data_IF_673596816958
#
_entry.id   IF_673596816958
#
_cell.length_a   1.000
_cell.length_b   1.000
_cell.length_c   1.000
_cell.angle_alpha   90.00
_cell.angle_beta   90.00
_cell.angle_gamma   90.00
#
_symmetry.space_group_name_H-M   'P 1'
#
loop_
_entity.id
_entity.type
_entity.pdbx_description
1 polymer ?
#
# COMPACT_ATOMS: atom_id res chain seq x y z
N UNK A 1 -2.12 2.97 -1.68
CA UNK A 1 -2.34 1.18 -2.23
C UNK A 1 -1.56 0.39 -0.83
N UNK A 2 -1.33 -0.86 -1.04
CA UNK A 2 -0.93 -1.35 0.16
C UNK A 2 0.42 -1.89 0.21
N UNK A 3 1.26 -1.14 0.92
CA UNK A 3 2.88 -1.70 0.67
C UNK A 3 3.26 -3.00 1.83
N UNK A 4 3.89 -4.02 1.18
CA UNK A 4 4.39 -4.65 1.98
C UNK A 4 5.20 -3.52 3.38
N UNK A 5 5.13 -3.45 4.68
CA UNK A 5 6.03 -2.95 5.12
C UNK A 5 6.49 -3.33 6.51
N UNK A 6 7.86 -3.23 6.53
CA UNK A 6 8.51 -3.85 8.17
C UNK A 6 8.80 -2.55 8.83
N UNK A 7 8.62 -3.47 10.09
CA UNK A 7 8.95 -2.95 11.30
C UNK A 7 10.08 -3.04 11.89
N UNK A 8 11.65 -2.24 12.23
CA UNK A 8 12.24 -2.41 12.78
C UNK A 8 12.57 -1.68 14.40
N UNK A 9 13.37 -2.90 14.88
CA UNK A 9 13.70 -1.81 16.45
C UNK A 9 14.78 -1.53 16.34
N UNK A 10 14.85 0.20 16.62
CA UNK A 10 15.58 0.43 16.35
C UNK A 10 16.76 1.30 17.79
N UNK A 11 15.62 0.80 18.83
CA UNK A 11 16.35 1.05 20.45
C UNK A 11 15.37 1.26 21.20
N UNK A 12 15.83 1.21 22.44
CA UNK A 12 15.45 1.94 23.79
C UNK A 12 15.42 2.99 24.05
N UNK A 13 14.54 3.47 24.70
CA UNK A 13 13.89 4.89 24.40
C UNK A 13 14.57 5.39 26.00
N UNK A 14 14.42 4.60 26.68
CA UNK A 14 14.66 4.57 28.52
C UNK A 14 15.79 3.51 28.85
N UNK A 15 15.67 3.69 30.35
CA UNK A 15 16.51 2.69 31.25
C UNK A 15 16.22 1.00 31.25
N UNK A 16 16.73 0.85 30.28
CA UNK A 16 16.37 -1.15 29.69
C UNK A 16 17.42 -2.01 30.88
N UNK A 17 18.42 -1.43 31.15
CA UNK A 17 19.02 -2.15 32.75
C UNK A 17 18.24 -2.35 33.61
N UNK A 18 17.93 -1.14 33.83
CA UNK A 18 16.81 -1.47 35.14
C UNK A 18 15.68 -1.79 35.11
N UNK A 19 15.11 -1.41 34.08
CA UNK A 19 13.71 -2.16 33.65
C UNK A 19 13.68 -2.72 32.15
N UNK A 20 13.87 -3.64 32.53
CA UNK A 20 14.41 -4.68 31.54
C UNK A 20 13.14 -5.02 30.44
N UNK A 21 12.94 -5.18 29.07
CA UNK A 21 11.84 -5.40 28.07
C UNK A 21 11.51 -6.80 28.25
N UNK A 22 10.32 -6.98 28.97
CA UNK A 22 9.78 -8.49 29.78
C UNK A 22 9.31 -9.48 28.43
N UNK A 23 9.21 -8.74 27.06
CA UNK A 23 9.16 -9.56 25.94
C UNK A 23 10.43 -10.18 25.24
N UNK A 24 11.12 -9.59 25.97
CA UNK A 24 13.15 -9.56 25.70
C UNK A 24 13.14 -9.38 24.08
N UNK A 25 13.10 -7.80 23.54
CA UNK A 25 13.44 -7.72 22.27
C UNK A 25 14.68 -7.24 22.02
N UNK A 26 15.24 -7.71 21.16
CA UNK A 26 16.68 -7.32 20.75
C UNK A 26 16.82 -6.05 19.56
N UNK A 27 17.70 -5.06 19.51
CA UNK A 27 18.02 -4.00 18.96
C UNK A 27 18.05 -5.12 17.23
N UNK A 28 17.47 -4.41 15.92
CA UNK A 28 17.82 -5.00 14.67
C UNK A 28 16.90 -6.19 14.70
N UNK A 29 15.75 -6.23 15.57
CA UNK A 29 14.59 -7.25 15.59
C UNK A 29 13.97 -6.69 14.46
N UNK A 30 13.02 -7.77 13.61
CA UNK A 30 11.89 -7.04 12.59
C UNK A 30 10.95 -7.99 12.23
N UNK A 31 9.97 -7.03 12.09
CA UNK A 31 8.49 -7.90 12.07
C UNK A 31 7.98 -7.38 10.14
N UNK A 32 7.22 -8.25 9.41
CA UNK A 32 7.00 -7.71 8.66
C UNK A 32 5.34 -7.93 8.36
N UNK A 33 5.03 -6.98 7.70
CA UNK A 33 3.19 -7.18 6.64
C UNK A 33 2.62 -6.78 5.87
N UNK A 34 2.53 -8.03 5.05
CA UNK A 34 2.22 -8.29 3.71
C UNK A 34 0.55 -7.81 3.47
N UNK A 35 -0.01 -7.65 3.79
CA UNK A 35 -1.41 -7.38 4.18
C UNK A 35 -2.41 -8.44 4.42
N UNK A 36 -1.88 -9.83 4.47
CA UNK A 36 -2.47 -10.72 4.92
C UNK A 36 -1.80 -11.70 6.29
N UNK A 37 -0.54 -11.27 6.45
CA UNK A 37 0.53 -12.22 7.20
C UNK A 37 1.40 -10.74 8.09
N UNK A 38 1.30 -11.55 9.65
CA UNK A 38 2.64 -10.73 10.15
C UNK A 38 3.39 -11.90 10.22
N UNK A 39 4.75 -11.59 10.01
CA UNK A 39 5.95 -12.36 9.43
C UNK A 39 6.77 -11.76 11.09
N UNK A 40 7.13 -12.54 12.00
CA UNK A 40 7.78 -11.89 12.97
C UNK A 40 7.61 -11.91 14.41
N UNK A 41 8.38 -11.18 15.77
CA UNK A 41 7.96 -11.35 17.18
C UNK A 41 7.54 -10.16 17.58
N UNK A 42 6.21 -10.34 17.93
CA UNK A 42 5.08 -9.01 18.05
C UNK A 42 4.45 -9.00 19.60
N UNK A 43 5.44 -8.61 20.29
CA UNK A 43 4.44 -8.01 21.68
C UNK A 43 3.06 -7.49 21.62
N UNK A 44 2.35 -8.19 22.31
CA UNK A 44 0.97 -7.52 22.65
C UNK A 44 0.91 -6.15 23.06
N UNK A 45 1.92 -5.83 23.76
CA UNK A 45 2.10 -4.80 24.62
C UNK A 45 2.18 -3.05 23.35
N UNK A 46 3.08 -3.21 22.54
CA UNK A 46 3.02 -2.90 21.35
C UNK A 46 2.16 -2.35 20.58
N UNK A 47 1.30 -3.04 20.50
CA UNK A 47 -0.10 -3.41 19.49
C UNK A 47 -0.85 -2.00 19.45
N UNK A 48 -1.09 -1.23 20.43
CA UNK A 48 -1.73 -0.12 20.85
C UNK A 48 -1.04 1.08 19.68
N UNK A 49 -0.40 1.05 19.68
CA UNK A 49 0.89 1.98 19.14
C UNK A 49 0.99 2.04 18.41
N UNK A 50 1.58 0.46 17.50
CA UNK A 50 1.85 -0.20 16.62
C UNK A 50 0.90 -0.26 15.38
N UNK A 51 -0.04 -0.35 15.17
CA UNK A 51 -1.31 -0.42 14.09
C UNK A 51 -1.81 0.63 13.99
N UNK A 52 -1.73 1.47 14.41
CA UNK A 52 -1.96 2.99 13.46
C UNK A 52 -1.26 3.49 12.06
N UNK A 53 0.37 3.08 13.20
CA UNK A 53 1.61 3.51 12.14
C UNK A 53 1.47 2.30 10.83
N UNK A 54 1.75 1.19 11.70
CA UNK A 54 1.86 0.26 10.56
C UNK A 54 0.74 0.45 9.31
N UNK A 55 -0.42 0.60 10.04
CA UNK A 55 -1.54 0.84 8.96
C UNK A 55 -1.75 2.15 8.32
N UNK A 56 -1.22 3.49 8.49
CA UNK A 56 -0.94 4.29 7.63
C UNK A 56 0.38 4.09 6.37
N UNK A 57 1.32 3.58 7.04
CA UNK A 57 2.67 3.04 6.23
C UNK A 57 2.45 2.28 5.35
N UNK A 58 1.26 1.35 5.75
CA UNK A 58 0.90 -0.12 4.61
C UNK A 58 0.10 0.70 3.66
N UNK A 59 -1.18 1.50 3.56
CA UNK A 59 -1.90 1.70 3.11
C UNK A 59 -1.58 3.73 2.01
N UNK A 60 -0.52 4.15 2.70
CA UNK A 60 0.21 5.21 1.94
C UNK A 60 1.68 5.60 2.17
N UNK A 61 2.00 4.25 2.56
CA UNK A 61 3.62 4.90 2.75
C UNK A 61 3.92 6.00 3.31
N UNK A 62 4.91 7.05 2.83
CA UNK A 62 5.73 7.92 3.62
C UNK A 62 4.73 8.96 3.04
N UNK A 63 3.71 9.14 2.05
CA UNK A 63 2.30 9.87 1.89
C UNK A 63 1.26 10.53 2.33
N UNK A 64 0.64 11.48 1.93
CA UNK A 64 -0.74 11.97 2.63
C UNK A 64 -1.64 10.57 2.72
N UNK A 65 -2.61 10.35 4.07
CA UNK A 65 -3.65 9.33 3.69
C UNK A 65 -4.77 10.19 2.81
N UNK A 66 -4.96 11.02 1.98
CA UNK A 66 -5.93 11.30 0.79
C UNK A 66 -5.35 10.03 -0.16
N UNK A 67 -3.84 9.47 -0.41
CA UNK A 67 -3.90 8.75 -1.84
C UNK A 67 -3.97 8.05 -1.42
N UNK A 68 -4.85 7.20 -0.84
CA UNK A 68 -5.20 5.65 -0.54
C UNK A 68 -6.37 5.19 -1.63
N UNK A 69 -5.46 4.73 -2.01
CA UNK A 69 -6.36 3.72 -3.58
C UNK A 69 -7.98 3.44 -3.63
N UNK A 70 -8.03 2.87 -2.47
CA UNK A 70 -9.43 2.08 -2.29
C UNK A 70 -10.74 3.06 -1.95
N UNK A 71 -10.35 3.94 -1.80
CA UNK A 71 -11.15 5.64 -2.28
C UNK A 71 -11.91 5.91 -3.53
N UNK A 72 -10.58 5.52 -4.26
CA UNK A 72 -10.79 5.77 -5.66
C UNK A 72 -11.02 3.90 -6.60
N UNK A 73 -11.18 3.16 -6.11
CA UNK A 73 -11.53 1.66 -6.95
C UNK A 73 -12.58 1.27 -7.03
N UNK A 74 -13.87 2.42 -7.07
CA UNK A 74 -14.88 2.55 -6.64
C UNK A 74 -16.08 0.69 -6.07
N UNK A 75 -17.09 0.44 -6.37
CA UNK A 75 -17.88 -0.71 -5.68
C UNK A 75 -17.44 -1.68 -6.20
N UNK A 76 -17.37 -3.22 -5.92
CA UNK A 76 -17.25 -3.97 -6.37
C UNK A 76 -18.27 -5.31 -5.60
N UNK A 77 -18.34 -6.17 -6.97
CA UNK A 77 -18.92 -7.68 -6.49
C UNK A 77 -18.15 -8.93 -6.37
N UNK A 78 -18.66 -9.74 -5.88
CA UNK A 78 -17.99 -10.84 -5.98
C UNK A 78 -18.20 -11.70 -7.00
N UNK A 79 -17.49 -12.57 -8.03
CA UNK A 79 -17.72 -12.83 -9.05
C UNK A 79 -16.80 -14.13 -9.31
N UNK A 80 -16.99 -15.20 -8.78
CA UNK A 80 -15.84 -16.19 -9.02
C UNK A 80 -15.08 -16.33 -9.90
N UNK A 81 -15.47 -16.19 -11.39
CA UNK A 81 -14.91 -15.87 -12.94
C UNK A 81 -14.33 -15.11 -13.08
N UNK A 82 -13.60 -14.01 -12.37
CA UNK A 82 -12.79 -13.32 -12.26
C UNK A 82 -11.44 -13.32 -11.59
N UNK A 83 -11.47 -14.27 -10.70
CA UNK A 83 -10.35 -15.07 -9.92
C UNK A 83 -9.42 -14.85 -10.83
N UNK A 84 -9.13 -15.57 -12.07
CA UNK A 84 -7.98 -15.83 -13.09
C UNK A 84 -7.77 -14.35 -13.30
N UNK A 85 -7.98 -13.02 -13.20
CA UNK A 85 -7.70 -12.13 -13.73
C UNK A 85 -7.18 -10.98 -12.49
N UNK A 86 -8.12 -10.92 -11.30
CA UNK A 86 -7.87 -10.27 -10.39
C UNK A 86 -6.74 -10.83 -8.83
N UNK A 87 -7.21 -12.22 -9.25
CA UNK A 87 -6.57 -13.11 -8.25
C UNK A 87 -7.62 -13.55 -6.80
N UNK A 88 -8.78 -13.07 -6.96
CA UNK A 88 -9.47 -13.00 -5.77
C UNK A 88 -11.24 -13.60 -5.54
N UNK A 89 -11.76 -12.98 -7.27
CA UNK A 89 -13.25 -13.63 -7.63
C UNK A 89 -13.58 -12.28 -7.55
N UNK A 90 -13.05 -10.97 -8.01
CA UNK A 90 -14.33 -9.68 -7.78
C UNK A 90 -14.26 -8.81 -9.12
N UNK A 91 -15.48 -8.30 -9.54
CA UNK A 91 -15.65 -7.62 -10.72
C UNK A 91 -16.07 -6.06 -9.96
N UNK A 92 -15.42 -5.22 -10.73
CA UNK A 92 -16.06 -3.34 -10.50
C UNK A 92 -17.60 -3.70 -10.83
N UNK A 93 -18.51 -2.66 -10.03
CA UNK A 93 -19.88 -2.74 -10.12
C UNK A 93 -20.36 -1.43 -11.03
N UNK A 94 -20.62 -1.50 -12.25
CA UNK A 94 -21.05 -0.25 -13.27
C UNK A 94 -22.31 0.65 -12.61
N UNK A 95 -22.69 0.41 -11.68
CA UNK A 95 -23.76 0.85 -10.86
C UNK A 95 -24.43 0.69 -9.32
N UNK A 96 -24.00 1.47 -8.06
CA UNK A 96 -24.60 1.11 -7.09
C UNK A 96 -25.43 0.75 -6.54
N UNK A 97 -25.40 -0.49 -5.77
CA UNK A 97 -26.50 -0.76 -4.81
C UNK A 97 -27.80 -0.32 -4.79
N UNK A 98 -29.09 -0.76 -4.86
CA UNK A 98 -30.11 -0.18 -4.40
C UNK A 98 -30.07 0.02 -3.39
N UNK A 99 -30.28 0.96 -2.50
CA UNK A 99 -30.45 1.44 -1.15
C UNK A 99 -29.28 1.97 -0.25
N UNK A 100 -27.99 2.02 -1.55
CA UNK A 100 -26.25 1.77 -0.48
C UNK A 100 -26.16 3.80 -0.47
N UNK A 101 -27.57 4.73 -0.75
CA UNK A 101 -27.31 6.30 -0.85
C UNK A 101 -26.13 6.51 -1.66
N UNK A 102 -26.44 8.12 -1.62
CA UNK A 102 -24.83 9.14 -2.39
C UNK A 102 -23.86 8.74 -1.50
N UNK A 103 -24.00 7.85 -0.70
CA UNK A 103 -22.70 8.28 0.24
C UNK A 103 -21.33 7.38 -0.15
N UNK A 104 -21.45 6.68 -1.14
CA UNK A 104 -20.45 6.04 -1.90
C UNK A 104 -19.64 6.33 -3.06
N UNK A 105 -20.26 7.53 -3.67
CA UNK A 105 -20.34 8.40 -4.71
C UNK A 105 -19.04 9.96 -4.58
N UNK A 106 -18.67 9.97 -3.64
CA UNK A 106 -17.71 10.85 -3.45
C UNK A 106 -16.07 10.73 -4.04
N UNK A 107 -15.87 10.64 -5.19
CA UNK A 107 -14.73 10.76 -5.87
C UNK A 107 -14.56 12.21 -5.82
N UNK A 108 -13.60 12.52 -4.36
CA UNK A 108 -13.09 13.80 -4.30
C UNK A 108 -12.04 13.14 -5.30
N UNK A 109 -12.06 14.31 -6.60
CA UNK A 109 -10.60 14.19 -7.33
C UNK A 109 -9.39 14.93 -5.90
N UNK A 110 -8.44 14.09 -5.24
CA UNK A 110 -7.73 15.35 -4.69
C UNK A 110 -7.10 15.47 -5.30
N UNK A 111 -6.74 17.18 -4.72
CA UNK A 111 -5.49 17.53 -5.30
C UNK A 111 -4.49 16.83 -4.65
N UNK A 112 -3.33 15.88 -5.31
CA UNK A 112 -2.28 15.24 -5.20
C UNK A 112 -1.67 16.06 -3.91
N UNK A 113 -1.38 15.54 -3.04
CA UNK A 113 -0.64 16.02 -1.29
C UNK A 113 0.70 15.99 -2.06
N UNK A 114 1.76 16.81 -2.30
CA UNK A 114 2.80 16.27 -2.41
C UNK A 114 3.72 16.22 -1.13
N UNK A 115 2.98 16.48 0.18
CA UNK A 115 3.64 16.78 1.74
C UNK A 115 3.92 15.28 1.72
N UNK A 116 5.38 14.68 2.02
CA UNK A 116 5.67 13.83 2.90
C UNK A 116 5.67 13.71 3.72
N UNK A 117 5.22 12.71 4.87
CA UNK A 117 5.10 12.57 6.06
C UNK A 117 6.19 11.62 6.94
N UNK A 118 7.74 11.41 5.62
CA UNK A 118 8.63 10.92 6.56
C UNK A 118 7.86 9.12 7.05
N UNK A 119 8.89 8.59 7.95
CA UNK A 119 8.75 6.95 7.84
C UNK A 119 7.78 6.72 8.89
N UNK A 120 7.27 5.79 9.38
CA UNK A 120 6.60 5.90 10.63
C UNK A 120 7.21 5.22 11.55
N UNK A 121 6.90 5.63 12.85
CA UNK A 121 7.54 5.35 14.62
C UNK A 121 6.53 4.96 15.03
N UNK A 122 7.06 3.79 15.97
CA UNK A 122 6.00 3.58 17.15
C UNK A 122 6.50 3.17 18.16
N UNK A 123 6.20 3.35 19.38
CA UNK A 123 6.83 3.06 20.91
C UNK A 123 6.22 2.63 21.64
N UNK A 124 6.57 1.54 22.67
CA UNK A 124 5.97 0.69 23.53
C UNK A 124 4.66 1.54 24.81
N UNK A 125 4.31 1.25 25.03
CA UNK A 125 3.61 2.47 26.01
C UNK A 125 4.50 1.78 27.44
N UNK A 126 5.20 0.38 27.68
CA UNK A 126 5.77 1.03 29.11
C UNK A 126 7.07 2.09 29.13
N UNK A 127 6.41 3.15 29.72
CA UNK A 127 7.32 4.44 29.69
C UNK A 127 8.86 4.11 30.68
N UNK A 128 9.36 2.97 30.85
CA UNK A 128 10.14 2.64 31.75
C UNK A 128 11.33 1.97 31.19
N UNK A 129 11.16 1.59 29.62
CA UNK A 129 11.95 0.89 28.79
C UNK A 129 11.60 1.50 27.51
N UNK A 130 10.45 2.02 27.04
CA UNK A 130 10.22 2.07 25.82
C UNK A 130 11.04 1.53 24.52
N UNK A 131 10.64 0.72 24.19
CA UNK A 131 11.43 -0.04 22.56
C UNK A 131 10.60 0.86 22.01
N UNK A 132 11.40 0.95 20.74
CA UNK A 132 11.29 2.25 19.61
C UNK A 132 11.03 1.56 18.28
N UNK A 133 10.29 1.53 17.25
CA UNK A 133 10.67 1.26 15.79
C UNK A 133 10.56 2.24 14.95
N UNK A 134 11.06 1.74 14.00
CA UNK A 134 10.79 2.20 12.43
C UNK A 134 10.04 1.60 12.04
N UNK A 135 9.16 2.23 10.92
CA UNK A 135 7.94 1.32 9.77
C UNK A 135 8.42 1.97 8.76
N UNK A 136 8.47 1.35 7.16
CA UNK A 136 8.67 1.80 5.87
C UNK A 136 8.32 0.42 5.15
N UNK A 137 7.76 1.43 3.57
CA UNK A 137 7.28 0.49 3.05
C UNK A 137 8.49 -0.67 2.10
N UNK A 138 8.47 -1.37 2.25
CA UNK A 138 9.97 -1.91 1.53
C UNK A 138 9.45 -3.09 0.24
N UNK A 139 8.23 -2.84 -0.35
CA UNK A 139 7.57 -3.65 -1.16
C UNK A 139 6.11 -3.51 -1.61
N UNK A 140 5.79 -3.77 -2.24
CA UNK A 140 4.10 -3.79 -2.88
C UNK A 140 3.42 -5.14 -1.78
N UNK A 141 2.06 -5.05 -1.31
CA UNK A 141 1.07 -5.99 -0.41
C UNK A 141 0.81 -7.43 -1.79
N UNK A 142 1.55 -8.08 -1.29
CA UNK A 142 0.83 -9.17 -2.54
C UNK A 142 -0.03 -10.17 -1.95
N UNK A 143 -0.13 -9.96 -0.85
CA UNK A 143 -1.12 -10.77 0.45
C UNK A 143 -2.75 -10.44 0.52
N UNK A 144 -3.97 -11.39 0.85
CA UNK A 144 -4.65 -11.52 1.51
C UNK A 144 -5.87 -10.52 0.23
N UNK A 145 -6.79 -9.53 0.77
CA UNK A 145 -7.27 -8.57 -0.48
C UNK A 145 -6.24 -7.75 -1.47
N UNK A 146 -5.46 -7.84 -0.71
CA UNK A 146 -4.75 -6.89 -1.89
C UNK A 146 -3.57 -7.62 -3.02
N UNK A 147 -4.11 -8.77 -3.50
CA UNK A 147 -4.14 -9.17 -4.66
C UNK A 147 -4.40 -8.40 -6.01
N UNK A 148 -5.06 -8.40 -6.16
CA UNK A 148 -5.85 -7.39 -7.42
C UNK A 148 -5.34 -6.41 -7.52
N UNK A 149 -4.81 -5.51 -6.59
CA UNK A 149 -3.80 -4.68 -6.25
C UNK A 149 -2.36 -5.13 -6.80
N UNK A 150 -1.55 -5.48 -6.32
CA UNK A 150 -0.62 -5.70 -7.04
C UNK A 150 -0.61 -6.44 -8.35
N UNK A 151 -1.67 -7.40 -8.50
CA UNK A 151 -1.70 -7.91 -10.31
C UNK A 151 -1.60 -6.53 -10.96
N UNK A 152 -2.25 -5.44 -10.77
CA UNK A 152 -2.34 -3.98 -11.83
C UNK A 152 -1.22 -3.41 -11.42
N UNK A 153 -0.60 -3.04 -10.83
CA UNK A 153 0.74 -2.56 -10.18
C UNK A 153 1.72 -3.25 -11.48
N UNK A 154 1.41 -4.71 -11.07
CA UNK A 154 2.60 -5.50 -11.73
C UNK A 154 2.14 -5.45 -13.68
N UNK A 155 0.99 -5.60 -13.84
CA UNK A 155 0.60 -5.20 -15.32
C UNK A 155 1.21 -3.89 -15.61
N UNK A 156 0.43 -2.63 -15.14
CA UNK A 156 1.34 -1.51 -15.23
C UNK A 156 2.74 -1.29 -15.33
N UNK A 157 3.35 -2.41 -14.06
CA UNK A 157 5.10 -2.15 -14.38
C UNK A 157 5.48 -2.73 -16.00
N UNK A 158 4.87 -3.93 -16.01
CA UNK A 158 5.23 -4.72 -17.29
C UNK A 158 4.84 -3.63 -18.93
N UNK A 159 4.54 -2.72 -18.77
CA UNK A 159 4.02 -2.24 -19.70
C UNK A 159 5.27 -0.50 -19.33
N UNK A 160 5.41 -0.34 -18.73
CA UNK A 160 6.35 0.68 -18.37
C UNK A 160 8.15 0.25 -18.81
N UNK A 161 8.24 -1.50 -18.64
CA UNK A 161 9.05 -1.92 -19.28
C UNK A 161 9.23 -2.60 -20.54
N UNK A 162 8.55 -2.60 -21.13
CA UNK A 162 8.45 -2.78 -22.31
C UNK A 162 7.89 -1.33 -23.02
N UNK A 163 7.68 -0.81 -22.56
CA UNK A 163 7.80 1.21 -23.46
C UNK A 163 8.21 2.01 -22.65
N UNK A 164 9.27 2.16 -21.85
CA UNK A 164 10.00 3.35 -21.03
C UNK A 164 9.52 4.94 -21.41
N UNK A 165 9.33 5.33 -20.59
CA UNK A 165 9.30 7.01 -20.70
C UNK A 165 7.64 6.94 -21.55
N UNK A 166 6.80 6.69 -20.94
CA UNK A 166 5.49 6.83 -21.04
C UNK A 166 4.63 7.43 -20.05
N UNK A 167 3.69 8.18 -20.62
CA UNK A 167 2.74 8.67 -19.72
C UNK A 167 1.39 7.93 -19.46
N UNK A 168 0.77 8.70 -18.41
CA UNK A 168 -0.59 8.05 -17.55
C UNK A 168 -1.08 7.26 -18.76
N UNK A 169 -1.69 8.44 -19.73
CA UNK A 169 -2.60 8.58 -20.84
C UNK A 169 -2.28 7.17 -21.50
N UNK A 170 -0.89 7.55 -22.02
CA UNK A 170 -0.14 5.79 -22.96
C UNK A 170 -0.37 4.43 -22.30
N UNK A 171 -0.12 4.87 -20.95
CA UNK A 171 -0.38 3.12 -20.40
C UNK A 171 -1.64 2.94 -20.80
N UNK A 172 -2.72 3.93 -20.07
CA UNK A 172 -3.97 3.51 -20.26
C UNK A 172 -4.69 3.18 -21.67
N UNK A 173 -3.70 3.47 -22.84
CA UNK A 173 -3.71 3.42 -24.19
C UNK A 173 -3.43 1.49 -24.85
N UNK A 174 -2.77 1.45 -23.65
CA UNK A 174 -2.09 -0.35 -23.79
C UNK A 174 -2.80 -1.18 -23.07
N UNK A 175 -3.99 -0.87 -22.55
CA UNK A 175 -5.15 -1.62 -22.17
C UNK A 175 -6.40 -1.55 -22.56
N UNK A 176 -7.30 -2.59 -23.04
CA UNK A 176 -8.17 -3.42 -24.04
C UNK A 176 -9.50 -2.44 -22.56
N UNK A 177 -10.24 -2.46 -22.83
CA UNK A 177 -11.56 -1.69 -22.42
C UNK A 177 -11.96 -2.60 -21.55
N UNK A 178 -11.64 -4.25 -21.63
CA UNK A 178 -12.15 -4.84 -20.83
C UNK A 178 -11.18 -5.41 -19.48
N UNK A 179 -9.81 -5.02 -20.16
CA UNK A 179 -8.36 -4.85 -18.75
C UNK A 179 -8.88 -3.67 -17.96
N UNK A 180 -9.33 -2.66 -18.46
CA UNK A 180 -9.55 -1.55 -17.67
C UNK A 180 -10.77 -1.47 -17.28
N UNK A 181 -11.78 -1.81 -17.66
CA UNK A 181 -13.03 -1.84 -16.87
C UNK A 181 -13.75 -2.84 -16.16
N UNK A 182 -13.57 -4.08 -16.33
CA UNK A 182 -14.28 -5.44 -16.03
C UNK A 182 -13.30 -5.91 -14.84
N UNK A 183 -11.89 -5.59 -14.95
CA UNK A 183 -11.23 -6.57 -13.75
C UNK A 183 -11.38 -5.17 -12.61
N UNK A 184 -10.95 -5.76 -11.28
CA UNK A 184 -10.92 -5.12 -10.39
C UNK A 184 -9.59 -4.94 -9.67
N UNK A 185 -8.87 -3.78 -9.50
CA UNK A 185 -9.59 -2.73 -9.81
C UNK A 185 -9.81 -1.96 -10.76
N UNK A 186 -10.27 -1.38 -11.46
CA UNK A 186 -10.48 -0.58 -12.50
C UNK A 186 -9.51 0.64 -12.81
N UNK A 187 -9.15 0.47 -13.86
CA UNK A 187 -8.06 1.46 -14.59
C UNK A 187 -8.31 2.91 -15.26
N UNK A 188 -8.17 3.76 -14.19
CA UNK A 188 -8.85 5.09 -13.97
C UNK A 188 -7.69 5.77 -14.52
N UNK A 189 -7.49 7.06 -14.32
CA UNK A 189 -6.06 7.93 -14.57
C UNK A 189 -5.77 8.13 -13.33
N UNK A 190 -6.38 8.43 -12.04
CA UNK A 190 -6.60 8.73 -10.51
C UNK A 190 -5.59 7.29 -10.14
N UNK A 191 -6.20 6.09 -10.66
CA UNK A 191 -5.87 5.13 -9.82
C UNK A 191 -4.43 4.32 -10.82
N UNK A 192 -4.03 4.48 -11.95
CA UNK A 192 -2.85 4.14 -12.19
C UNK A 192 -1.79 5.39 -11.66
N UNK A 193 -2.46 6.57 -11.78
CA UNK A 193 -1.54 7.61 -11.47
C UNK A 193 -0.79 7.08 -9.90
N UNK A 194 -1.72 7.05 -8.92
CA UNK A 194 -1.28 6.40 -7.40
C UNK A 194 -0.25 5.09 -7.52
N UNK A 195 -0.69 4.34 -8.20
CA UNK A 195 -0.12 2.87 -8.47
C UNK A 195 1.65 3.14 -8.83
N UNK A 196 1.59 4.10 -10.05
CA UNK A 196 2.88 4.15 -10.16
C UNK A 196 3.65 5.32 -9.16
N UNK A 197 3.09 5.82 -8.61
CA UNK A 197 3.67 6.63 -7.29
C UNK A 197 4.23 5.40 -6.40
N UNK A 198 2.98 4.30 -5.86
CA UNK A 198 3.68 3.59 -5.34
C UNK A 198 4.87 2.60 -5.97
N UNK A 199 5.26 2.41 -6.89
CA UNK A 199 5.60 1.81 -7.83
C UNK A 199 6.99 2.45 -7.73
N UNK A 200 6.88 3.36 -7.72
CA UNK A 200 8.27 4.69 -7.88
C UNK A 200 8.46 4.57 -5.95
N UNK A 201 7.85 4.42 -5.03
CA UNK A 201 8.02 4.55 -3.89
C UNK A 201 9.07 3.32 -3.14
N UNK A 202 9.08 2.41 -3.88
CA UNK A 202 9.56 1.08 -3.54
C UNK A 202 10.70 0.65 -4.69
N UNK A 203 10.61 1.33 -5.67
CA UNK A 203 11.78 1.20 -6.84
C UNK A 203 11.24 0.48 -8.22
N UNK A 204 10.73 0.32 -8.31
CA UNK A 204 9.82 -0.41 -9.41
C UNK A 204 10.64 0.56 -10.68
N UNK A 205 9.88 1.64 -10.47
CA UNK A 205 9.55 3.17 -11.81
C UNK A 205 10.40 3.84 -10.75
N UNK A 206 10.54 4.74 -11.88
CA UNK A 206 11.08 6.49 -11.79
C UNK A 206 10.16 6.85 -12.48
N UNK A 207 9.97 8.14 -11.97
CA UNK A 207 9.13 9.21 -12.67
C UNK A 207 9.81 10.46 -12.63
N UNK A 208 9.95 10.28 -13.84
CA UNK A 208 10.47 12.00 -14.45
C UNK A 208 9.86 12.87 -15.58
N UNK A 209 9.61 14.38 -15.51
CA UNK A 209 8.29 14.93 -16.54
C UNK A 209 7.21 14.44 -16.66
N UNK A 210 6.41 13.98 -15.95
CA UNK A 210 5.37 13.64 -15.93
C UNK A 210 5.33 11.90 -16.73
N UNK A 211 6.41 11.22 -17.12
CA UNK A 211 6.75 9.68 -17.72
C UNK A 211 7.32 8.83 -16.90
N UNK A 212 6.81 7.50 -16.99
CA UNK A 212 6.99 7.08 -16.32
C UNK A 212 8.89 5.61 -17.18
N UNK A 213 9.69 5.40 -16.23
CA UNK A 213 10.83 4.81 -17.01
C UNK A 213 10.91 3.59 -15.57
N UNK A 214 11.41 2.04 -16.04
CA UNK A 214 11.52 1.38 -15.19
C UNK A 214 12.81 1.31 -14.17
N UNK A 215 12.52 1.91 -13.05
CA UNK A 215 13.43 1.79 -11.88
C UNK A 215 14.37 0.58 -11.50
N UNK A 216 15.05 0.55 -9.97
CA UNK A 216 16.21 -0.21 -10.00
C UNK A 216 16.06 -1.96 -9.35
N UNK A 217 14.63 -1.67 -9.20
CA UNK A 217 14.10 -3.33 -8.49
C UNK A 217 13.26 -3.99 -9.86
N UNK A 218 13.41 -5.22 -9.69
CA UNK A 218 13.17 -6.09 -11.07
C UNK A 218 12.06 -6.99 -10.82
#
# INVERSE_FOLDING_TARGET
MPFKVRGKLIGFMNDVERFPCHFDYKIGEEFTYDGERIEGRICPGVLLTMVPTVWQTFFSGKRAYERIIFKYSGLSLKDPSMKQYDGIGYRPLKEAPEGSGQKSSIVVTPERPTALKGGGTFACADCRTSAYFSVEPIDLASGGYTVPYYRREMSIFEKVKSHPGITVDEILGKFTDFERDEIYPPLYSVNVQLMLDELEEVGYVELKDGKAYPGNKK
#
